data_IF_599978628419
#
_entry.id   IF_599978628419
#
_cell.length_a   1.000
_cell.length_b   1.000
_cell.length_c   1.000
_cell.angle_alpha   90.00
_cell.angle_beta   90.00
_cell.angle_gamma   90.00
#
_symmetry.space_group_name_H-M   'P 1'
#
loop_
_entity.id
_entity.type
_entity.pdbx_description
1 polymer ?
#
# COMPACT_ATOMS: atom_id res chain seq x y z
N UNK A 1 34.03 -17.12 -17.57
CA UNK A 1 33.37 -16.96 -16.54
C UNK A 1 31.82 -17.49 -16.19
N UNK A 2 31.58 -18.32 -15.00
CA UNK A 2 30.63 -18.88 -14.96
C UNK A 2 29.38 -17.63 -14.50
N UNK A 3 28.13 -17.40 -15.34
CA UNK A 3 27.00 -16.58 -15.14
C UNK A 3 26.88 -16.17 -13.40
N UNK A 4 27.10 -17.07 -12.70
CA UNK A 4 27.11 -16.69 -11.04
C UNK A 4 27.68 -15.97 -10.84
N UNK A 5 28.98 -15.98 -11.19
CA UNK A 5 30.39 -15.36 -10.62
C UNK A 5 29.83 -13.57 -11.42
N UNK A 6 29.44 -13.67 -12.83
CA UNK A 6 28.86 -12.43 -13.36
C UNK A 6 27.96 -11.54 -12.80
N UNK A 7 26.52 -12.39 -11.85
CA UNK A 7 26.07 -12.19 -11.66
C UNK A 7 26.05 -11.01 -9.87
N UNK A 8 27.33 -12.14 -9.61
CA UNK A 8 28.13 -11.73 -8.56
C UNK A 8 28.41 -10.19 -8.13
N UNK A 9 29.47 -10.45 -9.03
CA UNK A 9 30.50 -8.96 -9.53
C UNK A 9 28.61 -8.08 -9.81
N UNK A 10 27.65 -8.29 -10.60
CA UNK A 10 26.93 -6.71 -10.71
C UNK A 10 26.45 -6.66 -9.31
N UNK A 11 26.03 -7.31 -8.70
CA UNK A 11 24.72 -7.15 -7.55
C UNK A 11 26.13 -6.33 -7.04
N UNK A 12 26.98 -6.80 -6.26
CA UNK A 12 28.44 -5.88 -5.62
C UNK A 12 28.53 -4.64 -6.03
N UNK A 13 27.94 -4.03 -7.08
CA UNK A 13 27.87 -3.08 -7.84
C UNK A 13 26.72 -2.33 -8.48
N UNK A 14 25.43 -2.81 -7.32
CA UNK A 14 24.09 -2.29 -7.40
C UNK A 14 24.21 -1.14 -6.08
N UNK A 15 23.39 -0.14 -6.01
CA UNK A 15 23.40 0.94 -5.17
C UNK A 15 22.86 -0.14 -4.02
N UNK A 16 22.44 0.87 -2.59
CA UNK A 16 21.99 0.15 -1.66
C UNK A 16 20.93 -0.10 -1.53
N UNK A 17 19.94 1.10 -2.38
CA UNK A 17 18.26 1.65 -2.67
C UNK A 17 17.71 0.95 -3.78
N UNK A 18 18.68 0.15 -4.83
CA UNK A 18 18.07 -0.22 -5.94
C UNK A 18 16.73 -1.14 -5.82
N UNK A 19 16.04 -1.04 -6.76
CA UNK A 19 14.71 -1.88 -6.91
C UNK A 19 14.54 -2.86 -7.31
N UNK A 20 15.35 -2.78 -8.86
CA UNK A 20 15.01 -3.43 -9.99
C UNK A 20 16.02 -3.21 -10.65
N UNK A 21 16.92 -4.19 -11.43
CA UNK A 21 17.98 -4.29 -12.67
C UNK A 21 17.55 -5.30 -13.71
N UNK A 22 17.55 -4.19 -15.03
CA UNK A 22 17.30 -4.70 -15.87
C UNK A 22 19.13 -5.33 -16.58
N UNK A 23 18.67 -6.50 -16.71
CA UNK A 23 20.04 -7.87 -17.31
C UNK A 23 19.67 -7.75 -18.74
N UNK A 24 20.76 -8.07 -19.51
CA UNK A 24 20.64 -8.62 -20.79
C UNK A 24 21.75 -10.01 -20.70
N UNK A 25 21.44 -10.82 -21.67
CA UNK A 25 22.05 -12.34 -21.34
C UNK A 25 22.22 -12.89 -22.56
N UNK A 26 23.27 -12.70 -23.05
CA UNK A 26 23.65 -13.22 -24.25
C UNK A 26 24.12 -14.73 -24.46
N UNK A 27 23.36 -15.63 -25.20
CA UNK A 27 24.49 -16.91 -25.22
C UNK A 27 25.62 -16.87 -26.16
N UNK A 28 26.52 -17.60 -25.70
CA UNK A 28 28.05 -17.57 -26.43
C UNK A 28 27.47 -18.40 -28.05
N UNK A 29 26.40 -19.42 -28.08
CA UNK A 29 26.17 -19.84 -29.43
C UNK A 29 24.40 -19.75 -28.94
N UNK A 30 24.19 -18.90 -30.86
CA UNK A 30 23.19 -18.18 -30.73
C UNK A 30 21.75 -19.86 -30.68
N UNK A 31 22.46 -20.70 -31.03
CA UNK A 31 21.39 -21.78 -30.97
C UNK A 31 20.52 -22.33 -29.61
N UNK A 32 21.92 -21.54 -28.57
CA UNK A 32 21.25 -22.37 -27.46
C UNK A 32 20.42 -20.80 -26.32
N UNK A 33 20.13 -19.88 -27.17
CA UNK A 33 18.91 -19.31 -26.88
C UNK A 33 18.01 -19.19 -26.45
N UNK A 34 17.13 -20.31 -26.74
CA UNK A 34 15.68 -20.92 -26.45
C UNK A 34 15.73 -21.46 -25.21
N UNK A 35 16.96 -22.71 -25.22
CA UNK A 35 17.22 -23.61 -23.96
C UNK A 35 17.21 -22.79 -22.98
N UNK A 36 18.31 -21.45 -22.86
CA UNK A 36 18.95 -20.59 -21.86
C UNK A 36 17.40 -20.07 -21.79
N UNK A 37 16.21 -19.43 -22.08
CA UNK A 37 15.34 -18.98 -21.94
C UNK A 37 14.38 -20.11 -21.39
N UNK A 38 13.98 -21.07 -21.61
CA UNK A 38 13.61 -22.05 -20.96
C UNK A 38 13.87 -22.24 -19.74
N UNK A 39 15.17 -22.75 -19.32
CA UNK A 39 15.70 -23.28 -17.59
C UNK A 39 15.58 -21.66 -17.21
N UNK A 40 15.66 -20.52 -17.41
CA UNK A 40 15.34 -19.12 -16.81
C UNK A 40 13.69 -19.03 -16.94
N UNK A 41 12.70 -19.86 -17.09
CA UNK A 41 11.09 -19.50 -17.36
C UNK A 41 10.54 -18.44 -15.73
N UNK A 42 10.77 -18.82 -14.64
CA UNK A 42 10.59 -18.50 -13.36
C UNK A 42 11.29 -17.33 -13.80
N UNK A 43 12.05 -16.43 -14.30
CA UNK A 43 12.39 -14.89 -14.17
C UNK A 43 11.54 -14.62 -15.47
N UNK A 44 10.86 -14.84 -16.45
CA UNK A 44 9.95 -14.42 -17.50
C UNK A 44 10.61 -13.89 -18.26
N UNK A 45 12.13 -14.65 -18.58
CA UNK A 45 12.86 -13.32 -19.89
C UNK A 45 11.97 -13.22 -21.12
N UNK A 46 12.57 -12.32 -21.79
CA UNK A 46 11.92 -11.39 -22.71
C UNK A 46 12.97 -11.75 -23.70
N UNK A 47 12.56 -12.23 -24.97
CA UNK A 47 13.22 -12.55 -26.14
C UNK A 47 13.96 -10.84 -26.72
N UNK A 48 14.73 -10.64 -26.86
CA UNK A 48 15.31 -9.33 -27.96
C UNK A 48 16.25 -9.19 -28.90
N UNK A 49 16.50 -8.90 -30.04
CA UNK A 49 17.52 -9.23 -30.95
C UNK A 49 18.52 -10.40 -30.20
N UNK A 50 18.15 -11.76 -30.71
CA UNK A 50 18.95 -12.85 -30.17
C UNK A 50 19.09 -12.97 -28.54
N UNK A 51 19.24 -12.07 -27.62
CA UNK A 51 19.56 -12.15 -26.62
C UNK A 51 18.22 -12.23 -25.36
N UNK A 52 18.39 -12.49 -24.16
CA UNK A 52 17.14 -12.56 -22.76
C UNK A 52 17.54 -11.29 -22.12
N UNK A 53 16.15 -10.12 -22.15
CA UNK A 53 16.40 -9.51 -20.99
C UNK A 53 15.54 -9.85 -19.73
N UNK A 54 16.01 -9.50 -18.85
CA UNK A 54 15.20 -10.20 -17.66
C UNK A 54 15.39 -9.02 -16.72
N UNK A 55 14.50 -9.42 -15.57
CA UNK A 55 14.55 -8.13 -14.56
C UNK A 55 14.83 -8.42 -13.10
N UNK A 56 15.80 -8.44 -12.35
CA UNK A 56 15.35 -8.98 -11.13
C UNK A 56 15.24 -7.82 -10.07
N UNK A 57 14.35 -8.07 -9.29
CA UNK A 57 14.12 -6.91 -8.26
C UNK A 57 14.16 -7.69 -7.02
N UNK A 58 14.75 -6.25 -6.58
CA UNK A 58 15.56 -6.38 -4.96
C UNK A 58 14.41 -7.08 -3.28
N UNK A 59 13.43 -7.11 -3.86
CA UNK A 59 11.93 -7.30 -2.75
C UNK A 59 12.14 -8.71 -2.72
N UNK A 60 13.01 -9.34 -3.35
CA UNK A 60 12.49 -11.42 -3.26
C UNK A 60 11.81 -11.75 -4.39
N UNK A 61 11.74 -12.69 -3.40
CA UNK A 61 10.59 -13.59 -4.60
C UNK A 61 11.10 -14.50 -5.54
N UNK A 62 9.80 -14.78 -6.67
CA UNK A 62 10.43 -15.61 -7.76
C UNK A 62 11.59 -14.92 -8.75
N UNK A 63 11.36 -13.96 -8.39
CA UNK A 63 12.27 -12.62 -9.32
C UNK A 63 13.56 -12.13 -8.34
N UNK A 64 13.90 -12.48 -7.55
CA UNK A 64 15.08 -11.89 -6.84
C UNK A 64 16.17 -12.46 -6.74
N UNK A 65 17.08 -11.55 -6.10
CA UNK A 65 18.42 -11.82 -6.40
C UNK A 65 19.04 -13.55 -6.17
N UNK A 66 18.68 -14.47 -4.86
CA UNK A 66 18.81 -15.36 -4.59
C UNK A 66 17.96 -16.56 -5.65
N UNK A 67 16.91 -15.99 -6.42
CA UNK A 67 16.36 -16.84 -7.23
C UNK A 67 17.01 -16.75 -8.68
N UNK A 68 17.74 -15.21 -8.94
CA UNK A 68 18.34 -15.74 -10.23
C UNK A 68 20.10 -16.01 -10.39
N UNK A 69 20.05 -16.13 -8.94
CA UNK A 69 21.20 -16.45 -8.55
C UNK A 69 21.04 -18.41 -8.93
N UNK A 70 20.46 -18.75 -8.88
CA UNK A 70 20.06 -20.70 -8.65
C UNK A 70 19.56 -20.67 -10.42
N UNK A 71 18.87 -19.65 -10.80
CA UNK A 71 18.90 -20.31 -12.29
C UNK A 71 19.85 -20.22 -12.96
N UNK A 72 20.90 -19.11 -12.55
CA UNK A 72 22.20 -18.97 -13.52
C UNK A 72 23.20 -20.26 -13.42
N UNK A 73 23.28 -20.82 -11.84
CA UNK A 73 24.03 -21.54 -11.22
C UNK A 73 23.29 -22.84 -12.23
N UNK A 74 22.00 -23.22 -12.49
CA UNK A 74 21.49 -24.31 -13.59
C UNK A 74 21.93 -24.30 -14.79
N UNK A 75 22.59 -22.74 -15.33
CA UNK A 75 22.69 -22.42 -16.93
C UNK A 75 24.42 -23.11 -16.89
N UNK A 76 25.28 -22.87 -16.00
CA UNK A 76 26.22 -23.11 -15.57
C UNK A 76 26.59 -24.79 -15.46
N UNK A 77 25.50 -25.44 -14.58
CA UNK A 77 25.43 -26.84 -14.68
C UNK A 77 25.17 -27.12 -15.99
N UNK A 78 24.40 -26.38 -16.72
CA UNK A 78 24.13 -26.81 -17.86
C UNK A 78 25.44 -27.06 -18.92
N UNK A 79 26.01 -25.86 -18.86
CA UNK A 79 27.42 -26.06 -19.55
C UNK A 79 27.03 -24.75 -20.74
N UNK A 80 25.52 -24.13 -20.61
CA UNK A 80 25.03 -23.35 -21.43
C UNK A 80 25.72 -21.82 -21.33
N UNK A 81 26.77 -21.55 -22.14
CA UNK A 81 27.18 -20.49 -21.86
C UNK A 81 26.77 -19.18 -22.22
N UNK A 82 27.12 -18.15 -21.14
CA UNK A 82 26.31 -17.17 -21.25
C UNK A 82 26.91 -15.79 -20.94
N UNK A 83 26.78 -14.63 -21.21
CA UNK A 83 27.34 -13.40 -20.82
C UNK A 83 26.34 -12.38 -20.14
N UNK A 84 26.63 -11.70 -19.04
CA UNK A 84 25.44 -11.17 -18.54
C UNK A 84 26.08 -9.43 -18.46
N UNK A 85 25.47 -8.74 -19.67
CA UNK A 85 25.48 -7.28 -19.06
C UNK A 85 24.40 -6.08 -18.51
N UNK A 86 25.12 -5.90 -17.69
CA UNK A 86 23.87 -4.64 -16.80
C UNK A 86 23.56 -3.66 -17.57
N UNK A 87 22.04 -3.32 -17.97
CA UNK A 87 21.47 -2.47 -18.32
C UNK A 87 20.79 -1.56 -17.32
N UNK A 88 19.74 -0.64 -17.59
CA UNK A 88 19.11 0.43 -16.67
C UNK A 88 19.30 -0.33 -15.48
N UNK A 89 19.34 0.45 -14.43
CA UNK A 89 18.92 -0.16 -13.14
C UNK A 89 17.62 1.20 -12.67
N UNK A 90 16.84 0.76 -12.47
CA UNK A 90 15.73 1.47 -11.96
C UNK A 90 16.37 1.76 -10.09
N UNK A 91 16.43 2.79 -9.80
CA UNK A 91 17.13 3.14 -8.44
C UNK A 91 15.14 3.25 -8.03
N UNK A 92 15.28 3.13 -6.92
CA UNK A 92 13.85 3.43 -6.10
C UNK A 92 13.96 5.03 -6.16
N UNK A 93 12.53 5.55 -7.29
CA UNK A 93 12.42 6.76 -6.96
C UNK A 93 12.29 7.26 -5.50
N UNK A 94 13.62 8.40 -5.32
CA UNK A 94 12.57 8.83 -3.50
C UNK A 94 11.22 9.25 -3.58
N UNK A 95 10.35 8.14 -2.70
CA UNK A 95 9.27 8.70 -3.27
C UNK A 95 8.57 9.53 -2.44
N UNK A 96 8.33 10.79 -3.67
CA UNK A 96 7.31 12.01 -3.33
C UNK A 96 5.98 10.81 -2.39
N UNK A 97 6.38 10.50 -1.34
CA UNK A 97 4.79 10.38 -0.74
C UNK A 97 4.38 11.89 -1.53
N UNK A 98 3.16 11.86 -2.29
CA UNK A 98 2.07 12.52 -2.55
C UNK A 98 1.66 12.52 -1.28
N UNK A 99 1.24 13.42 -0.24
CA UNK A 99 0.83 13.34 0.82
C UNK A 99 -0.52 12.32 0.83
N UNK A 100 -0.51 11.34 1.23
CA UNK A 100 -1.78 10.34 1.39
C UNK A 100 -2.40 11.40 2.69
N UNK A 101 -3.42 12.16 1.92
CA UNK A 101 -4.66 12.97 2.79
C UNK A 101 -4.64 12.32 4.13
N UNK A 102 -3.87 12.90 5.21
CA UNK A 102 -4.15 12.59 6.93
C UNK A 102 -5.26 12.40 7.05
N UNK A 103 -6.31 11.07 7.40
CA UNK A 103 -7.48 11.25 7.98
C UNK A 103 -7.71 12.10 8.78
N UNK A 104 -6.77 12.46 9.70
CA UNK A 104 -6.76 13.14 11.33
C UNK A 104 -6.87 14.64 10.85
N UNK A 105 -6.12 14.99 9.74
CA UNK A 105 -5.95 16.29 8.84
C UNK A 105 -7.62 16.50 8.32
N UNK A 106 -8.12 15.91 7.33
CA UNK A 106 -9.05 15.56 6.90
C UNK A 106 -10.56 15.91 8.12
N UNK A 107 -10.66 15.39 9.01
CA UNK A 107 -11.54 15.68 10.15
C UNK A 107 -11.14 16.55 10.74
N UNK A 108 -9.63 17.12 10.82
CA UNK A 108 -10.04 18.70 11.64
C UNK A 108 -10.59 19.69 10.33
N UNK A 109 -10.21 19.49 9.56
CA UNK A 109 -10.90 20.39 7.96
C UNK A 109 -12.48 20.26 8.46
N UNK A 110 -12.70 19.05 8.23
CA UNK A 110 -14.60 18.50 8.14
C UNK A 110 -14.89 19.29 9.56
N UNK A 111 -14.49 19.42 10.57
CA UNK A 111 -14.48 20.35 12.02
C UNK A 111 -14.59 21.25 11.87
N UNK A 112 -13.69 22.45 10.98
CA UNK A 112 -13.88 23.71 11.24
C UNK A 112 -14.12 24.33 10.68
N UNK A 113 -15.08 23.60 9.46
CA UNK A 113 -16.43 24.12 8.53
C UNK A 113 -17.37 24.36 9.62
N UNK A 114 -18.10 23.66 11.13
CA UNK A 114 -18.91 23.25 11.62
C UNK A 114 -19.31 24.99 12.14
N UNK A 115 -20.26 25.42 12.43
CA UNK A 115 -21.05 26.32 13.17
C UNK A 115 -20.65 26.20 14.37
N UNK A 116 -20.00 27.30 15.13
CA UNK A 116 -19.41 27.08 16.35
C UNK A 116 -19.94 26.65 17.65
N UNK A 117 -21.71 26.65 17.62
CA UNK A 117 -22.64 26.02 18.20
C UNK A 117 -23.29 24.37 18.10
N UNK A 118 -22.53 23.75 17.30
CA UNK A 118 -22.82 22.67 16.39
C UNK A 118 -22.26 21.53 18.34
N UNK A 119 -23.48 20.84 17.88
CA UNK A 119 -23.35 19.71 19.34
C UNK A 119 -22.83 18.22 19.22
N UNK A 120 -23.94 17.75 18.14
CA UNK A 120 -24.15 16.20 17.23
C UNK A 120 -23.77 16.33 15.79
N UNK A 121 -22.34 15.14 15.61
CA UNK A 121 -22.59 14.87 14.05
C UNK A 121 -22.82 13.48 14.05
N UNK A 122 -22.87 13.10 12.61
CA UNK A 122 -23.31 11.67 12.27
C UNK A 122 -22.22 12.08 11.19
N UNK A 123 -21.04 11.13 10.74
CA UNK A 123 -19.69 11.55 10.25
C UNK A 123 -19.81 9.45 9.86
N UNK A 124 -19.30 9.99 8.63
CA UNK A 124 -18.16 8.62 7.66
C UNK A 124 -17.00 8.70 7.59
N UNK A 125 -16.36 8.17 7.78
CA UNK A 125 -14.69 7.73 7.40
C UNK A 125 -15.19 6.63 6.92
N UNK A 126 -14.49 7.15 5.40
CA UNK A 126 -14.03 6.21 3.83
C UNK A 126 -12.48 5.80 4.07
N UNK A 127 -12.03 4.68 3.86
CA UNK A 127 -11.42 4.01 3.72
C UNK A 127 -10.69 3.62 2.23
N UNK A 128 -9.77 3.77 2.00
CA UNK A 128 -9.00 3.43 0.23
C UNK A 128 -9.01 1.65 -0.23
N UNK A 129 -8.75 0.94 1.10
CA UNK A 129 -8.56 -0.72 1.01
C UNK A 129 -10.09 -1.44 1.48
N UNK A 130 -10.25 -1.91 0.69
CA UNK A 130 -11.28 -2.90 1.47
C UNK A 130 -10.56 -3.84 2.50
N UNK A 131 -9.55 -4.66 2.08
CA UNK A 131 -8.85 -5.60 2.67
C UNK A 131 -8.04 -4.48 4.24
N UNK A 132 -7.85 -3.37 4.17
CA UNK A 132 -7.61 -3.07 5.56
C UNK A 132 -8.64 -2.37 6.24
N UNK A 133 -10.29 -2.74 5.86
CA UNK A 133 -11.37 -2.60 7.03
C UNK A 133 -11.39 -3.30 8.31
N UNK A 134 -10.70 -4.42 8.38
CA UNK A 134 -10.59 -5.07 9.64
C UNK A 134 -9.43 -4.18 10.79
N UNK A 135 -8.63 -3.66 10.12
CA UNK A 135 -7.33 -3.01 10.62
C UNK A 135 -8.12 -1.43 11.35
N UNK A 136 -8.03 -0.80 10.07
CA UNK A 136 -9.08 0.12 10.33
C UNK A 136 -10.10 0.52 11.57
N UNK A 137 -10.89 -0.73 11.31
CA UNK A 137 -12.48 -0.91 12.52
C UNK A 137 -11.32 -1.30 14.20
N UNK A 138 -10.24 -1.74 14.45
CA UNK A 138 -9.47 -2.09 15.43
C UNK A 138 -9.03 -1.18 16.14
N UNK A 139 -8.29 -0.16 15.12
CA UNK A 139 -8.23 0.79 15.88
C UNK A 139 -8.79 2.63 15.70
N UNK A 140 -9.97 1.93 14.89
CA UNK A 140 -11.20 2.97 15.18
C UNK A 140 -11.99 1.83 16.67
N UNK A 141 -11.95 1.21 17.02
CA UNK A 141 -12.64 0.86 18.33
C UNK A 141 -13.09 1.57 19.05
N UNK A 142 -12.54 2.88 19.56
CA UNK A 142 -12.89 3.89 20.35
C UNK A 142 -13.78 4.51 19.64
N UNK A 143 -14.52 4.91 19.09
CA UNK A 143 -14.77 5.89 18.03
C UNK A 143 -15.92 5.21 17.77
N UNK A 144 -16.60 3.73 18.38
CA UNK A 144 -17.85 2.64 17.99
C UNK A 144 -18.16 2.83 16.55
N UNK A 145 -17.76 2.66 15.96
CA UNK A 145 -17.77 2.96 14.33
C UNK A 145 -19.08 1.70 14.11
N UNK A 146 -19.71 1.78 13.01
CA UNK A 146 -20.59 0.78 12.42
C UNK A 146 -20.19 0.55 10.92
N UNK A 147 -20.36 -0.62 10.36
CA UNK A 147 -19.79 -0.74 8.92
C UNK A 147 -21.16 -0.06 8.20
N UNK A 148 -20.13 1.17 6.86
CA UNK A 148 -21.28 1.47 6.14
C UNK A 148 -21.74 0.94 4.87
N UNK A 149 -22.84 0.50 4.55
CA UNK A 149 -23.07 -0.05 3.24
C UNK A 149 -23.16 0.21 1.75
N UNK A 150 -22.83 1.66 1.95
CA UNK A 150 -22.49 2.86 0.65
C UNK A 150 -21.25 2.98 0.21
N UNK A 151 -20.35 2.76 1.12
CA UNK A 151 -19.15 3.18 1.27
C UNK A 151 -17.99 1.46 1.59
N UNK A 152 -16.84 1.89 1.31
CA UNK A 152 -15.20 1.32 1.60
C UNK A 152 -15.21 1.98 3.33
N UNK A 153 -15.66 1.70 4.22
CA UNK A 153 -15.99 2.85 5.64
C UNK A 153 -17.12 2.55 6.67
N UNK A 154 -16.68 3.53 7.50
CA UNK A 154 -17.77 3.46 8.55
C UNK A 154 -18.39 4.57 8.84
N UNK A 155 -19.34 4.11 9.74
CA UNK A 155 -20.56 5.56 10.14
C UNK A 155 -20.09 5.65 11.63
N UNK A 156 -19.65 6.62 11.87
CA UNK A 156 -19.90 7.12 13.85
C UNK A 156 -20.18 8.33 13.83
N UNK A 157 -20.44 8.53 15.08
CA UNK A 157 -21.45 9.64 15.78
C UNK A 157 -20.59 10.42 16.45
N UNK A 158 -20.42 11.88 16.52
CA UNK A 158 -18.94 12.39 17.12
C UNK A 158 -20.31 13.40 17.98
N UNK A 159 -19.84 13.93 18.97
CA UNK A 159 -20.62 14.93 19.66
C UNK A 159 -19.81 15.72 20.91
N UNK A 160 -20.21 16.74 21.24
CA UNK A 160 -19.66 17.83 22.20
C UNK A 160 -20.36 17.65 23.82
N UNK A 161 -21.58 17.09 23.53
CA UNK A 161 -22.84 16.67 24.41
C UNK A 161 -23.44 15.49 24.08
N UNK A 162 -24.10 14.67 25.35
CA UNK A 162 -24.73 13.61 25.11
C UNK A 162 -23.49 12.20 24.50
N UNK A 163 -24.73 11.67 23.59
CA UNK A 163 -23.86 10.42 22.94
C UNK A 163 -22.70 10.70 21.64
N UNK A 164 -21.85 10.20 21.80
CA UNK A 164 -20.73 9.99 20.84
C UNK A 164 -19.33 10.02 21.13
N UNK A 165 -18.65 10.31 19.77
CA UNK A 165 -17.26 10.58 20.33
C UNK A 165 -16.78 11.54 20.52
N UNK A 166 -15.67 12.18 21.85
CA UNK A 166 -15.45 13.38 21.69
C UNK A 166 -14.28 13.55 20.23
N UNK A 167 -14.15 15.14 19.74
CA UNK A 167 -13.54 15.72 18.45
C UNK A 167 -12.03 14.77 18.86
N UNK A 168 -11.79 15.09 20.17
CA UNK A 168 -10.04 14.82 20.61
C UNK A 168 -9.86 13.21 20.25
N UNK A 169 -11.08 12.38 20.68
CA UNK A 169 -10.93 11.05 20.86
C UNK A 169 -10.59 10.42 19.26
N UNK A 170 -12.03 10.69 18.74
CA UNK A 170 -11.95 11.13 16.81
C UNK A 170 -10.33 11.32 16.12
N UNK A 171 -10.13 12.11 16.67
CA UNK A 171 -8.72 12.47 16.12
C UNK A 171 -7.65 11.24 16.08
N UNK A 172 -7.47 11.08 17.72
CA UNK A 172 -6.33 10.14 17.74
C UNK A 172 -6.53 9.13 17.58
N UNK A 173 -8.06 8.56 17.32
CA UNK A 173 -8.08 7.15 16.41
C UNK A 173 -7.73 7.47 14.61
N UNK A 174 -7.84 8.43 14.39
CA UNK A 174 -7.17 8.89 12.76
C UNK A 174 -5.22 8.97 13.04
N UNK A 175 -4.98 9.99 13.62
CA UNK A 175 -3.58 9.56 14.23
C UNK A 175 -3.17 8.58 14.08
N UNK A 176 -3.99 6.82 14.88
CA UNK A 176 -3.55 5.66 14.76
C UNK A 176 -3.58 4.82 12.59
N UNK A 177 -4.68 5.55 12.60
CA UNK A 177 -4.86 5.08 11.11
C UNK A 177 -3.43 6.12 9.86
N UNK A 178 -3.34 7.14 9.98
CA UNK A 178 -1.93 7.79 9.86
C UNK A 178 -0.63 7.20 10.21
N UNK A 179 -0.42 7.13 11.14
CA UNK A 179 1.02 6.24 11.67
C UNK A 179 0.88 4.71 10.70
N UNK A 180 0.09 4.05 10.73
CA UNK A 180 -0.07 2.89 10.16
C UNK A 180 -0.24 3.46 8.55
N UNK A 181 -0.49 4.07 8.13
CA UNK A 181 -0.42 4.46 6.67
C UNK A 181 -1.39 4.12 6.07
N UNK A 182 -2.75 4.30 6.74
CA UNK A 182 -4.38 3.74 6.46
C UNK A 182 -4.68 4.96 5.83
N UNK A 183 -4.75 5.26 4.69
CA UNK A 183 -5.32 6.29 4.25
C UNK A 183 -6.90 6.12 3.91
N UNK A 184 -7.66 7.35 4.36
CA UNK A 184 -8.50 7.68 4.08
C UNK A 184 -9.49 8.79 4.42
N UNK A 185 -10.17 9.30 4.44
CA UNK A 185 -11.14 10.59 4.58
C UNK A 185 -12.14 10.66 5.25
N UNK A 186 -12.62 11.52 6.20
CA UNK A 186 -13.76 11.87 6.97
C UNK A 186 -14.33 12.83 6.41
N UNK A 187 -16.19 12.29 6.14
CA UNK A 187 -16.78 13.51 5.75
C UNK A 187 -17.94 13.52 6.84
N UNK A 188 -18.36 14.65 7.24
CA UNK A 188 -19.74 14.88 8.32
C UNK A 188 -20.73 15.04 7.40
N UNK A 189 -21.31 14.26 7.62
CA UNK A 189 -23.17 14.24 6.37
C UNK A 189 -24.20 14.71 7.14
N UNK A 190 -24.11 14.73 8.73
CA UNK A 190 -24.85 15.61 8.69
C UNK A 190 -24.79 16.50 10.50
N UNK A 191 -25.29 17.45 10.83
CA UNK A 191 -24.43 17.92 12.04
C UNK A 191 -25.98 19.02 12.74
N UNK A 192 -26.26 18.84 14.16
CA UNK A 192 -27.42 19.20 14.74
C UNK A 192 -26.86 20.28 16.10
N UNK A 193 -27.13 21.70 15.40
CA UNK A 193 -26.73 22.48 16.41
C UNK A 193 -27.67 22.73 17.83
N UNK A 194 -27.30 23.54 18.92
CA UNK A 194 -27.96 23.52 20.33
C UNK A 194 -28.85 22.58 21.18
N UNK A 195 -28.45 20.82 20.53
CA UNK A 195 -29.16 20.06 21.01
C UNK A 195 -28.91 19.91 22.72
N UNK A 196 -29.83 19.57 23.57
CA UNK A 196 -30.19 19.51 25.05
C UNK A 196 -30.64 18.23 24.94
N UNK A 197 -29.52 17.08 25.59
CA UNK A 197 -30.20 15.62 25.37
C UNK A 197 -30.78 15.69 27.13
N UNK A 198 -31.65 14.63 27.31
CA UNK A 198 -32.73 14.34 28.12
C UNK A 198 -31.57 13.08 28.61
N UNK A 199 -30.92 12.97 29.96
CA UNK A 199 -29.68 12.04 30.66
C UNK A 199 -28.75 11.89 29.60
N UNK A 200 -28.20 10.36 29.43
CA UNK A 200 -28.11 10.02 28.85
C UNK A 200 -27.45 9.53 26.74
N UNK A 201 -29.24 9.87 26.95
CA UNK A 201 -29.85 10.12 25.52
C UNK A 201 -29.51 11.27 24.60
N UNK A 202 -28.13 10.80 23.64
CA UNK A 202 -28.45 11.60 22.93
C UNK A 202 -29.46 11.52 21.46
N UNK A 203 -29.14 12.80 20.11
CA UNK A 203 -29.91 12.08 19.41
C UNK A 203 -29.92 10.91 18.53
N UNK A 204 -31.45 10.47 18.00
CA UNK A 204 -31.19 9.82 17.49
C UNK A 204 -31.22 9.50 15.46
N UNK A 205 -29.92 8.79 15.31
CA UNK A 205 -29.75 8.61 14.02
C UNK A 205 -30.37 7.91 12.99
N UNK A 206 -31.22 8.19 12.01
CA UNK A 206 -32.18 7.04 11.04
C UNK A 206 -30.72 6.64 10.12
N UNK A 207 -30.50 5.56 9.42
CA UNK A 207 -29.25 5.33 8.55
C UNK A 207 -29.69 4.36 7.39
N UNK A 208 -30.27 4.02 6.45
CA UNK A 208 -30.91 3.10 5.67
C UNK A 208 -32.03 2.31 6.69
N UNK A 209 -33.03 3.22 7.32
CA UNK A 209 -34.03 2.72 7.86
C UNK A 209 -33.56 2.01 9.77
N UNK A 210 -32.62 1.99 9.77
CA UNK A 210 -32.11 1.84 11.14
C UNK A 210 -31.73 2.42 12.12
N UNK A 211 -31.46 2.75 13.46
CA UNK A 211 -30.70 3.85 14.40
C UNK A 211 -29.39 3.45 14.46
N UNK A 212 -28.30 4.54 14.73
CA UNK A 212 -27.45 4.23 14.97
C UNK A 212 -27.05 5.27 16.11
#
# INVERSE_FOLDING_TARGET
MKLVDQWGAIQARLPRDWEEVRLTLATEEPSQVVKAAAALGPLNPIRAEGALVLYVRRAGGAGGPEAAKRLFARLDEQRIWCTLDRGEIREQAPMEETPRGSVAQSWDDAVATLPQDWSELLCRLEIEGSDLLPRAALLCAPINPTRDRESIGFLFRASRVGYGVSTVMARRCFERLDEESIAGSVTVLRALSDTRPVASQGSSWIVAGRVL
#
